data_IF_862613586259
#
_entry.id   IF_862613586259
#
_cell.length_a   1.000
_cell.length_b   1.000
_cell.length_c   1.000
_cell.angle_alpha   90.00
_cell.angle_beta   90.00
_cell.angle_gamma   90.00
#
_symmetry.space_group_name_H-M   'P 1'
#
loop_
_entity.id
_entity.type
_entity.pdbx_description
1 polymer ?
#
# COMPACT_ATOMS: atom_id res chain seq x y z
N UNK A 1 71.26 7.47 -40.21
CA UNK A 1 71.00 6.09 -39.15
C UNK A 1 69.70 5.65 -39.07
N UNK A 2 69.55 4.32 -39.92
CA UNK A 2 68.48 3.37 -39.82
C UNK A 2 68.51 2.63 -38.11
N UNK A 3 67.46 1.99 -37.39
CA UNK A 3 66.88 0.97 -36.84
C UNK A 3 65.98 0.94 -36.52
N UNK A 4 64.90 0.12 -37.05
CA UNK A 4 63.66 -0.57 -36.59
C UNK A 4 62.67 -1.24 -35.18
N UNK A 5 61.79 -0.87 -35.35
CA UNK A 5 60.66 -1.87 -34.42
C UNK A 5 60.71 -3.12 -34.60
N UNK A 6 60.33 -3.52 -33.45
CA UNK A 6 59.32 -4.06 -32.96
C UNK A 6 59.04 -4.39 -31.86
N UNK A 7 58.14 -4.73 -30.95
CA UNK A 7 57.77 -6.13 -30.85
C UNK A 7 56.33 -6.00 -29.64
N UNK A 8 55.27 -6.38 -29.65
CA UNK A 8 54.02 -6.14 -29.02
C UNK A 8 54.01 -7.16 -27.94
N UNK A 9 53.98 -7.28 -26.58
CA UNK A 9 53.28 -8.49 -26.35
C UNK A 9 52.48 -8.11 -25.66
N UNK A 10 51.32 -9.00 -25.95
CA UNK A 10 50.21 -9.85 -26.01
C UNK A 10 49.37 -10.87 -24.21
N UNK A 11 49.57 -10.06 -23.38
CA UNK A 11 49.27 -10.53 -22.37
C UNK A 11 48.12 -12.08 -22.62
N UNK A 12 48.38 -13.29 -22.58
CA UNK A 12 47.17 -13.92 -22.26
C UNK A 12 45.93 -14.18 -21.56
N UNK A 13 44.79 -13.72 -21.81
CA UNK A 13 43.69 -13.70 -20.63
C UNK A 13 43.51 -15.25 -20.77
N UNK A 14 44.04 -16.19 -19.08
CA UNK A 14 43.33 -17.27 -18.69
C UNK A 14 42.10 -16.86 -17.94
N UNK A 15 41.06 -17.18 -19.12
CA UNK A 15 39.58 -17.39 -18.31
C UNK A 15 39.19 -18.51 -17.42
N UNK A 16 39.69 -18.50 -16.55
CA UNK A 16 38.86 -19.13 -15.27
C UNK A 16 37.25 -18.99 -15.56
N UNK A 17 36.94 -20.37 -15.81
CA UNK A 17 35.09 -20.31 -15.56
C UNK A 17 35.28 -21.07 -14.28
N UNK A 18 35.22 -19.25 -13.24
CA UNK A 18 34.23 -20.32 -11.89
C UNK A 18 32.81 -20.85 -12.32
N UNK A 19 32.69 -21.93 -11.91
CA UNK A 19 31.64 -22.69 -11.75
C UNK A 19 30.55 -21.31 -10.36
N UNK A 20 30.03 -20.81 -10.76
CA UNK A 20 29.09 -20.07 -10.04
C UNK A 20 28.21 -21.19 -8.91
N UNK A 21 28.65 -21.37 -7.84
CA UNK A 21 27.54 -21.93 -6.61
C UNK A 21 26.39 -22.33 -6.97
N UNK A 22 25.94 -23.37 -7.12
CA UNK A 22 24.57 -23.60 -7.84
C UNK A 22 23.55 -23.25 -6.54
N UNK A 23 22.94 -22.18 -6.64
CA UNK A 23 21.89 -21.61 -5.38
C UNK A 23 21.26 -22.94 -5.00
N UNK A 24 21.07 -23.12 -3.65
CA UNK A 24 20.19 -24.06 -2.46
C UNK A 24 19.02 -24.01 -3.19
N UNK A 25 18.29 -25.17 -3.52
CA UNK A 25 16.84 -24.53 -3.90
C UNK A 25 15.81 -23.73 -3.06
N UNK A 26 15.16 -22.72 -3.44
CA UNK A 26 14.45 -21.87 -1.92
C UNK A 26 13.79 -22.74 -1.02
N UNK A 27 13.97 -22.63 -0.05
CA UNK A 27 13.21 -23.28 1.09
C UNK A 27 12.20 -22.57 0.91
N UNK A 28 11.40 -24.35 0.94
CA UNK A 28 9.64 -23.98 1.52
C UNK A 28 9.55 -23.18 1.82
N UNK A 29 7.95 -21.80 0.77
CA UNK A 29 7.73 -20.82 1.70
C UNK A 29 6.59 -21.38 2.41
N UNK A 30 6.86 -20.78 4.05
CA UNK A 30 5.68 -21.80 4.89
C UNK A 30 4.52 -21.11 4.60
N UNK A 31 4.05 -21.95 4.11
CA UNK A 31 2.37 -22.26 3.82
C UNK A 31 1.92 -21.19 5.01
N UNK A 32 1.03 -19.94 4.49
CA UNK A 32 0.65 -19.13 5.32
C UNK A 32 -0.50 -20.07 6.54
N UNK A 33 -0.05 -20.01 7.65
CA UNK A 33 -1.30 -20.49 8.80
C UNK A 33 -2.28 -19.39 8.75
N UNK A 34 -2.34 -18.08 8.09
CA UNK A 34 -3.44 -17.24 8.07
C UNK A 34 -4.66 -17.90 7.91
N UNK A 35 -5.87 -17.39 9.21
CA UNK A 35 -7.01 -17.75 8.61
C UNK A 35 -8.00 -16.44 8.39
N UNK A 36 -8.46 -16.30 6.89
CA UNK A 36 -8.69 -15.04 7.01
C UNK A 36 -10.23 -14.95 7.76
N UNK A 37 -11.22 -15.90 8.26
CA UNK A 37 -11.94 -15.78 8.76
C UNK A 37 -11.96 -15.62 10.15
N UNK A 38 -11.02 -16.31 10.50
CA UNK A 38 -10.73 -15.69 12.55
C UNK A 38 -9.35 -14.68 13.08
N UNK A 39 -8.22 -14.33 11.78
CA UNK A 39 -7.55 -13.58 12.12
C UNK A 39 -7.84 -11.94 11.12
N UNK A 40 -8.76 -12.11 10.12
CA UNK A 40 -8.59 -10.82 9.82
C UNK A 40 -9.78 -9.51 10.91
N UNK A 41 -8.87 -8.11 10.61
CA UNK A 41 -9.67 -7.51 11.33
C UNK A 41 -11.08 -7.17 10.81
N UNK A 42 -11.92 -6.88 12.17
CA UNK A 42 -13.47 -6.58 11.52
C UNK A 42 -13.73 -5.44 12.04
N UNK A 43 -14.06 -4.74 11.02
CA UNK A 43 -14.69 -3.21 11.07
C UNK A 43 -16.44 -3.54 11.52
N UNK A 44 -17.10 -2.62 12.03
CA UNK A 44 -18.82 -2.49 12.51
C UNK A 44 -18.80 -1.37 11.99
N UNK A 45 -19.96 -1.74 11.27
CA UNK A 45 -20.77 -0.21 10.73
C UNK A 45 -22.36 -0.04 11.12
N UNK A 46 -22.30 0.87 11.72
CA UNK A 46 -23.70 1.03 12.64
C UNK A 46 -24.83 1.93 11.53
N UNK A 47 -26.13 1.72 11.72
CA UNK A 47 -27.28 1.65 11.35
C UNK A 47 -27.60 2.53 11.66
N UNK A 48 -28.29 3.55 10.85
CA UNK A 48 -28.18 5.02 11.11
C UNK A 48 -30.27 5.25 10.48
N UNK A 49 -30.49 6.00 11.06
CA UNK A 49 -32.09 6.63 10.06
C UNK A 49 -31.56 8.60 9.44
N UNK A 50 -30.85 8.91 10.68
CA UNK A 50 -30.45 10.67 9.94
C UNK A 50 -29.58 10.23 8.00
N UNK A 51 -30.29 11.31 8.04
CA UNK A 51 -29.56 11.45 5.93
C UNK A 51 -27.98 12.51 6.44
N UNK A 52 -27.02 11.41 5.95
CA UNK A 52 -26.05 12.28 5.76
C UNK A 52 -25.84 12.85 4.06
N UNK A 53 -25.28 14.10 4.45
CA UNK A 53 -24.95 15.21 3.00
C UNK A 53 -23.83 14.19 3.00
N UNK A 54 -23.29 13.96 1.79
CA UNK A 54 -22.43 13.79 0.74
C UNK A 54 -21.54 14.65 0.30
N UNK A 55 -20.43 15.62 0.86
CA UNK A 55 -19.60 16.73 0.77
C UNK A 55 -18.43 16.73 0.80
N UNK A 56 -18.45 15.22 1.84
CA UNK A 56 -16.79 15.38 2.39
C UNK A 56 -16.51 15.77 3.53
N UNK A 57 -17.56 16.90 4.08
CA UNK A 57 -17.50 17.18 5.58
C UNK A 57 -18.01 15.78 6.61
N UNK A 58 -17.16 15.54 7.50
CA UNK A 58 -17.87 14.40 8.41
C UNK A 58 -18.31 15.43 9.97
N UNK A 59 -19.16 15.99 9.39
CA UNK A 59 -19.75 17.45 10.66
C UNK A 59 -20.78 16.61 11.12
N UNK A 60 -21.87 15.98 10.16
CA UNK A 60 -23.26 15.20 11.02
C UNK A 60 -23.09 14.49 12.22
N UNK A 61 -23.29 14.50 13.70
CA UNK A 61 -23.58 13.97 14.75
C UNK A 61 -23.70 12.10 15.02
N UNK A 62 -23.92 11.73 13.49
CA UNK A 62 -24.15 10.30 13.41
C UNK A 62 -22.74 10.02 13.08
N UNK A 63 -21.58 10.41 12.61
CA UNK A 63 -20.03 10.30 12.51
C UNK A 63 -19.46 9.74 14.04
N UNK A 64 -20.21 10.74 14.74
CA UNK A 64 -19.22 10.49 16.30
C UNK A 64 -19.97 9.07 16.83
N UNK A 65 -21.26 9.02 16.77
CA UNK A 65 -21.63 7.48 17.06
C UNK A 65 -21.01 5.88 16.32
N UNK A 66 -20.30 6.33 15.23
CA UNK A 66 -19.61 5.04 14.67
C UNK A 66 -18.60 4.82 15.36
N UNK A 67 -17.68 3.68 15.77
CA UNK A 67 -16.79 3.05 15.89
C UNK A 67 -15.71 3.44 14.89
N UNK A 68 -14.56 4.05 14.84
CA UNK A 68 -13.46 4.66 13.96
C UNK A 68 -12.65 2.99 14.35
N UNK A 69 -12.35 3.01 12.92
CA UNK A 69 -11.09 1.98 12.42
C UNK A 69 -9.95 2.76 12.16
N UNK A 70 -8.52 2.26 13.86
CA UNK A 70 -7.57 3.46 13.57
C UNK A 70 -6.49 2.75 13.39
N UNK A 71 -6.79 1.22 13.31
CA UNK A 71 -5.57 0.44 13.98
C UNK A 71 -5.08 -0.39 12.31
N UNK A 72 -4.81 0.44 11.49
CA UNK A 72 -4.47 0.14 9.88
C UNK A 72 -2.74 -0.68 10.13
N UNK A 73 -2.57 -1.29 9.44
CA UNK A 73 -1.31 -1.68 8.98
C UNK A 73 -0.85 -1.58 7.66
N UNK A 74 0.97 -1.06 7.15
CA UNK A 74 1.02 -0.94 6.11
C UNK A 74 1.38 -1.74 4.82
N UNK A 75 0.91 -2.00 4.09
CA UNK A 75 1.64 -2.84 3.03
C UNK A 75 3.09 -2.72 2.88
N UNK A 76 3.40 -1.66 2.30
CA UNK A 76 4.62 -0.97 1.96
C UNK A 76 5.33 0.62 2.61
N UNK A 77 6.64 1.03 3.06
CA UNK A 77 7.50 0.05 2.91
C UNK A 77 8.17 -1.02 4.02
N UNK A 78 6.99 -1.05 4.96
CA UNK A 78 7.33 -1.80 6.25
C UNK A 78 6.20 -2.46 6.60
N UNK A 79 6.04 -3.71 5.56
CA UNK A 79 4.66 -5.13 5.66
C UNK A 79 4.15 -5.09 7.08
N UNK A 80 2.61 -5.15 7.68
CA UNK A 80 2.42 -5.65 8.97
C UNK A 80 2.62 -4.42 10.38
N UNK A 81 3.32 -3.48 9.92
CA UNK A 81 3.53 -2.33 10.57
C UNK A 81 2.74 -1.51 10.97
N UNK A 82 2.27 -0.90 12.26
CA UNK A 82 1.12 0.36 12.10
C UNK A 82 1.11 1.28 10.96
N UNK A 83 0.02 1.81 10.66
CA UNK A 83 0.21 3.00 9.69
C UNK A 83 0.93 4.33 10.35
N UNK A 84 1.89 4.61 9.11
CA UNK A 84 2.82 5.98 9.66
C UNK A 84 2.10 7.54 9.39
N UNK A 85 0.81 7.09 9.18
CA UNK A 85 -0.34 8.69 9.58
C UNK A 85 -1.02 8.18 9.87
N UNK A 86 -1.82 8.51 10.66
CA UNK A 86 -3.02 8.93 11.59
C UNK A 86 -4.08 8.68 10.60
N UNK A 87 -5.00 7.34 10.39
CA UNK A 87 -6.28 7.53 9.53
C UNK A 87 -7.46 7.16 10.21
N UNK A 88 -8.45 7.47 10.33
CA UNK A 88 -10.11 7.42 11.12
C UNK A 88 -10.52 6.59 9.86
N UNK A 89 -11.32 6.05 10.10
CA UNK A 89 -12.00 5.34 8.67
C UNK A 89 -13.67 4.78 9.42
N UNK A 90 -14.69 5.30 8.81
CA UNK A 90 -16.23 5.34 10.01
C UNK A 90 -16.83 4.49 9.39
N UNK A 91 -17.77 3.41 9.50
CA UNK A 91 -19.16 2.87 8.61
C UNK A 91 -20.24 3.02 9.28
N UNK A 92 -21.14 3.79 8.62
CA UNK A 92 -22.32 3.50 8.61
C UNK A 92 -23.50 3.26 7.42
N UNK A 93 -24.70 2.60 7.83
CA UNK A 93 -25.56 2.12 6.55
C UNK A 93 -26.74 2.55 7.03
N UNK A 94 -27.44 2.39 6.14
CA UNK A 94 -29.46 2.21 6.21
C UNK A 94 -29.61 1.50 5.37
N UNK A 95 -31.17 1.73 4.67
CA UNK A 95 -31.71 0.72 3.69
C UNK A 95 -31.23 0.46 2.34
N UNK A 96 -30.68 1.99 2.32
CA UNK A 96 -30.56 2.43 0.96
C UNK A 96 -28.77 2.20 0.61
N UNK A 97 -27.67 2.73 1.43
CA UNK A 97 -26.56 3.10 1.15
C UNK A 97 -25.78 2.38 2.48
N UNK A 98 -24.30 2.50 1.75
CA UNK A 98 -23.07 1.78 2.69
C UNK A 98 -22.89 3.53 2.63
N UNK A 99 -22.42 4.04 3.81
CA UNK A 99 -21.57 5.79 4.15
C UNK A 99 -19.97 5.21 5.13
N UNK A 100 -18.77 5.87 3.75
CA UNK A 100 -17.91 5.42 4.32
C UNK A 100 -17.15 6.65 4.99
N UNK A 101 -16.87 7.33 5.58
CA UNK A 101 -16.27 8.16 6.19
C UNK A 101 -14.89 7.92 6.57
N UNK A 102 -13.84 8.49 5.92
CA UNK A 102 -12.64 8.30 6.13
C UNK A 102 -11.76 10.04 6.82
N UNK A 103 -10.98 10.15 7.13
CA UNK A 103 -9.84 10.74 7.79
C UNK A 103 -8.82 10.51 7.59
N UNK A 104 -8.07 10.79 6.74
CA UNK A 104 -6.61 10.68 6.38
C UNK A 104 -5.64 11.96 6.94
N UNK A 105 -4.69 11.78 8.14
CA UNK A 105 -4.11 13.09 8.24
C UNK A 105 -2.69 12.84 7.79
N UNK A 106 -2.27 14.11 7.05
CA UNK A 106 -0.32 14.12 6.36
C UNK A 106 0.08 15.32 6.94
N UNK A 107 1.47 14.88 7.72
CA UNK A 107 2.28 15.46 7.91
C UNK A 107 3.07 17.21 6.83
N UNK A 108 2.73 16.41 5.47
CA UNK A 108 3.21 17.15 4.15
C UNK A 108 1.65 18.09 3.88
N UNK A 109 2.29 19.39 3.41
CA UNK A 109 1.13 20.10 2.42
C UNK A 109 0.31 19.50 1.70
N UNK A 110 -0.88 19.76 1.82
CA UNK A 110 -1.37 19.47 0.25
C UNK A 110 -1.12 19.56 -0.70
N UNK A 111 -0.01 19.09 -1.95
CA UNK A 111 0.34 19.73 -3.02
C UNK A 111 -1.04 19.37 -4.15
N UNK A 112 -2.10 20.21 -4.12
CA UNK A 112 -3.31 19.96 -4.57
C UNK A 112 -3.45 19.56 -6.54
N UNK A 113 -2.86 18.62 -6.32
CA UNK A 113 -3.10 17.85 -7.81
C UNK A 113 -4.65 17.24 -7.92
N UNK A 114 -5.34 17.41 -8.41
CA UNK A 114 -6.51 16.91 -8.56
C UNK A 114 -6.42 16.05 -10.10
N UNK A 115 -6.59 14.65 -9.97
CA UNK A 115 -6.79 13.71 -10.76
C UNK A 115 -8.23 14.18 -11.36
N UNK A 116 -8.07 14.34 -12.84
CA UNK A 116 -9.02 14.09 -13.65
C UNK A 116 -10.26 12.22 -12.99
N UNK A 117 -11.37 12.37 -13.21
CA UNK A 117 -11.80 11.02 -12.64
C UNK A 117 -11.43 10.14 -13.99
N UNK A 118 -11.06 8.54 -13.22
CA UNK A 118 -10.69 7.42 -14.14
C UNK A 118 -9.59 7.64 -14.82
N UNK A 119 -8.04 9.29 -13.85
CA UNK A 119 -6.79 8.76 -14.43
C UNK A 119 -6.30 7.72 -13.73
N UNK A 120 -5.56 6.84 -14.22
CA UNK A 120 -4.29 6.21 -13.40
C UNK A 120 -3.77 6.51 -12.29
N UNK A 121 -3.32 5.96 -10.89
CA UNK A 121 -2.95 6.02 -9.43
C UNK A 121 -1.75 6.94 -9.98
N UNK A 122 -1.88 8.65 -9.52
CA UNK A 122 -1.25 9.34 -9.85
C UNK A 122 -0.35 10.05 -8.41
N UNK A 123 -0.02 10.96 -8.82
CA UNK A 123 1.00 11.16 -7.47
C UNK A 123 0.36 12.10 -6.30
N UNK A 124 -1.44 11.68 -5.98
CA UNK A 124 -2.16 12.07 -5.66
C UNK A 124 -2.55 10.90 -4.53
N UNK A 125 -2.83 11.69 -3.39
CA UNK A 125 -3.46 10.43 -2.25
C UNK A 125 -4.71 10.00 -2.68
N UNK A 126 -4.67 8.41 -2.49
CA UNK A 126 -6.55 8.04 -2.84
C UNK A 126 -6.54 6.63 -1.19
N UNK A 127 -8.12 6.55 -1.26
CA UNK A 127 -8.55 5.72 -0.54
C UNK A 127 -9.10 4.76 -1.80
N UNK A 128 -9.12 3.39 -1.61
CA UNK A 128 -9.59 2.20 -1.64
C UNK A 128 -10.64 1.69 -1.17
N UNK A 129 -11.92 1.13 -1.78
CA UNK A 129 -12.93 0.19 -1.13
C UNK A 129 -12.87 -0.60 -1.96
N UNK A 130 -13.10 -1.83 -1.30
CA UNK A 130 -12.95 -3.17 -2.12
C UNK A 130 -14.49 -3.43 -1.80
N UNK A 131 -15.32 -3.99 -2.10
CA UNK A 131 -16.48 -4.46 -1.68
C UNK A 131 -16.54 -5.88 -2.57
N UNK A 132 -16.63 -6.83 -1.90
CA UNK A 132 -17.40 -8.35 -2.17
C UNK A 132 -18.70 -8.95 -1.79
N UNK A 133 -19.36 -9.60 -2.45
CA UNK A 133 -21.21 -9.53 -1.93
C UNK A 133 -21.07 -11.09 -2.00
#
# INVERSE_FOLDING_TARGET
MLRILPFALLAPFASAMAQQPVTQPPAPIPVSTYDHERDAPVATARRIRATIRVDGVLDEDVWASAQPITRLTQYDPSEGQPGSQPTDIRFLYDDEALYIGARMHDTLPATARVGRRDMGMSASDWLTVIIDA
#
